data_IF_151301551949
#
_entry.id   IF_151301551949
#
_cell.length_a   1.000
_cell.length_b   1.000
_cell.length_c   1.000
_cell.angle_alpha   90.00
_cell.angle_beta   90.00
_cell.angle_gamma   90.00
#
_symmetry.space_group_name_H-M   'P 1'
#
loop_
_entity.id
_entity.type
_entity.pdbx_description
1 polymer ?
#
# COMPACT_ATOMS: atom_id res chain seq x y z
N UNK A 1 68.08 -17.07 -47.48
CA UNK A 1 68.43 -18.57 -47.13
C UNK A 1 67.40 -18.52 -45.28
N UNK A 2 67.65 -19.91 -45.51
CA UNK A 2 66.50 -20.51 -44.12
C UNK A 2 65.41 -19.88 -44.04
N UNK A 3 63.86 -20.79 -43.95
CA UNK A 3 63.85 -22.03 -43.47
C UNK A 3 62.13 -22.32 -42.82
N UNK A 4 61.42 -23.10 -43.87
CA UNK A 4 60.34 -24.60 -43.21
C UNK A 4 59.25 -23.23 -42.40
N UNK A 5 58.16 -23.61 -42.63
CA UNK A 5 57.27 -24.66 -43.57
C UNK A 5 56.20 -24.29 -42.94
N UNK A 6 55.10 -25.26 -44.02
CA UNK A 6 53.72 -25.05 -43.73
C UNK A 6 53.30 -26.50 -42.90
N UNK A 7 52.12 -26.23 -42.62
CA UNK A 7 51.22 -27.50 -41.63
C UNK A 7 51.06 -27.11 -40.34
N UNK A 8 49.56 -27.36 -39.61
CA UNK A 8 48.35 -27.56 -39.40
C UNK A 8 47.44 -27.32 -39.14
N UNK A 9 46.54 -26.82 -39.21
CA UNK A 9 45.19 -26.46 -38.87
C UNK A 9 44.72 -26.93 -37.13
N UNK A 10 44.42 -25.85 -36.55
CA UNK A 10 43.53 -26.02 -35.70
C UNK A 10 42.10 -25.13 -35.22
N UNK A 11 41.02 -24.95 -34.94
CA UNK A 11 39.85 -24.37 -34.77
C UNK A 11 39.82 -23.14 -34.35
N UNK A 12 38.25 -22.75 -35.20
CA UNK A 12 37.09 -21.83 -35.00
C UNK A 12 37.11 -21.26 -33.46
N UNK A 13 37.36 -20.09 -32.98
CA UNK A 13 36.32 -19.78 -31.99
C UNK A 13 36.34 -18.23 -32.11
N UNK A 14 35.30 -17.54 -33.12
CA UNK A 14 35.12 -16.33 -33.03
C UNK A 14 34.26 -15.87 -31.77
N UNK A 15 34.53 -16.15 -30.52
CA UNK A 15 33.97 -15.32 -29.72
C UNK A 15 33.17 -13.70 -29.70
N UNK A 16 32.01 -13.52 -30.69
CA UNK A 16 31.59 -12.60 -30.18
C UNK A 16 30.77 -11.81 -29.09
N UNK A 17 30.81 -10.99 -28.48
CA UNK A 17 31.32 -10.25 -27.39
C UNK A 17 29.15 -10.17 -26.77
N UNK A 18 29.47 -10.09 -25.41
CA UNK A 18 28.33 -9.31 -24.62
C UNK A 18 28.74 -8.13 -23.22
N UNK A 19 28.96 -6.79 -23.89
CA UNK A 19 29.24 -5.74 -23.25
C UNK A 19 27.75 -6.10 -22.18
N UNK A 20 27.56 -6.54 -20.70
CA UNK A 20 26.83 -6.76 -19.93
C UNK A 20 26.81 -5.39 -19.48
N UNK A 21 25.79 -4.69 -20.24
CA UNK A 21 25.04 -3.88 -19.60
C UNK A 21 23.83 -4.13 -18.75
N UNK A 22 24.41 -4.02 -17.28
CA UNK A 22 23.90 -4.14 -15.74
C UNK A 22 23.26 -2.60 -15.69
N UNK A 23 22.01 -3.33 -16.76
CA UNK A 23 20.48 -2.08 -16.77
C UNK A 23 20.06 -3.05 -15.26
N UNK A 24 20.62 -1.64 -14.45
CA UNK A 24 19.95 -1.76 -12.43
C UNK A 24 18.59 -1.14 -13.30
N UNK A 25 17.81 -2.17 -12.71
CA UNK A 25 15.95 -1.76 -12.92
C UNK A 25 15.80 -1.02 -11.46
N UNK A 26 15.64 -0.27 -11.97
CA UNK A 26 15.28 1.10 -10.77
C UNK A 26 14.03 0.21 -9.90
N UNK A 27 14.53 0.07 -8.89
CA UNK A 27 13.32 -0.26 -7.85
C UNK A 27 12.75 0.25 -7.64
N UNK A 28 11.39 1.23 -8.35
CA UNK A 28 10.60 2.47 -7.90
C UNK A 28 10.22 2.04 -6.32
N UNK A 29 11.00 2.73 -5.40
CA UNK A 29 10.46 2.73 -4.18
C UNK A 29 8.93 2.81 -4.22
N UNK A 30 7.70 2.05 -3.69
CA UNK A 30 6.86 2.63 -3.61
C UNK A 30 6.68 3.28 -2.42
N UNK A 31 5.82 4.53 -2.46
CA UNK A 31 5.84 5.43 -1.75
C UNK A 31 5.20 5.21 -0.62
N UNK A 32 5.70 5.58 0.79
CA UNK A 32 5.77 4.81 2.14
C UNK A 32 3.85 5.70 2.49
N UNK A 33 2.97 5.01 2.71
CA UNK A 33 1.80 5.10 2.59
C UNK A 33 1.50 6.21 4.26
N UNK A 34 1.66 7.29 4.46
CA UNK A 34 1.03 7.97 5.63
C UNK A 34 -0.58 7.45 6.37
N UNK A 35 -0.68 6.46 6.92
CA UNK A 35 -2.11 5.99 6.95
C UNK A 35 -2.64 6.89 7.97
N UNK A 36 -1.76 7.44 9.03
CA UNK A 36 -1.82 8.61 9.93
C UNK A 36 -2.46 9.75 9.51
N UNK A 37 -1.72 10.48 8.30
CA UNK A 37 -2.40 11.47 7.93
C UNK A 37 -3.21 11.49 6.59
N UNK A 38 -3.68 9.93 5.93
CA UNK A 38 -4.60 9.58 5.60
C UNK A 38 -6.06 10.24 6.18
N UNK A 39 -6.27 9.31 7.50
CA UNK A 39 -7.45 9.54 8.50
C UNK A 39 -7.66 10.99 8.78
N UNK A 40 -6.37 11.54 8.78
CA UNK A 40 -6.83 12.67 9.60
C UNK A 40 -7.09 13.98 8.53
N UNK A 41 -6.55 13.43 6.84
CA UNK A 41 -7.42 14.33 5.82
C UNK A 41 -8.76 13.84 5.66
N UNK A 42 -8.96 12.51 5.38
CA UNK A 42 -10.33 12.25 5.13
C UNK A 42 -11.70 11.44 6.16
N UNK A 43 -11.00 11.30 7.48
CA UNK A 43 -11.76 10.31 8.54
C UNK A 43 -12.04 11.43 9.83
N UNK A 44 -11.36 12.10 9.98
CA UNK A 44 -11.56 12.85 11.68
C UNK A 44 -12.48 13.54 11.75
N UNK A 45 -13.25 14.32 10.58
CA UNK A 45 -14.42 14.96 10.54
C UNK A 45 -15.33 14.70 11.48
N UNK A 46 -15.64 13.02 10.95
CA UNK A 46 -16.66 12.66 11.38
C UNK A 46 -15.92 11.56 13.16
N UNK A 47 -14.76 11.01 12.49
CA UNK A 47 -14.78 9.80 13.45
C UNK A 47 -13.82 10.73 14.39
N UNK A 48 -13.54 11.36 14.77
CA UNK A 48 -12.63 12.30 15.58
C UNK A 48 -10.66 11.54 15.34
N UNK A 49 -9.72 12.68 16.16
CA UNK A 49 -9.15 12.19 15.84
C UNK A 49 -8.24 10.99 17.10
N UNK A 50 -9.20 11.14 18.22
CA UNK A 50 -9.05 9.92 18.88
C UNK A 50 -9.61 8.85 18.80
N UNK A 51 -10.38 8.69 17.59
CA UNK A 51 -11.15 7.56 17.21
C UNK A 51 -13.14 7.49 17.84
N UNK A 52 -13.26 8.80 18.63
CA UNK A 52 -14.30 9.20 19.16
C UNK A 52 -15.29 9.79 18.02
N UNK A 53 -16.05 9.45 18.05
CA UNK A 53 -16.95 10.13 17.08
C UNK A 53 -17.10 11.84 17.20
N UNK A 54 -17.20 12.98 16.64
CA UNK A 54 -17.53 14.05 16.45
C UNK A 54 -19.23 14.18 16.49
N UNK A 55 -19.74 15.26 17.15
CA UNK A 55 -21.29 15.67 16.86
C UNK A 55 -21.75 15.29 15.94
N UNK A 56 -21.13 15.76 14.37
CA UNK A 56 -21.47 15.15 13.50
C UNK A 56 -21.49 13.52 12.97
N UNK A 57 -20.26 12.93 13.56
CA UNK A 57 -19.87 11.53 13.22
C UNK A 57 -21.22 10.91 14.18
N UNK A 58 -21.76 11.51 15.28
CA UNK A 58 -22.63 11.24 16.16
C UNK A 58 -24.63 11.01 15.43
N UNK A 59 -24.21 12.26 14.74
CA UNK A 59 -25.49 12.31 14.31
C UNK A 59 -25.64 11.33 12.78
N UNK A 60 -24.45 11.19 12.49
CA UNK A 60 -24.44 10.05 10.99
C UNK A 60 -24.82 8.59 11.81
N UNK A 61 -24.54 8.23 13.38
CA UNK A 61 -24.18 7.16 13.67
C UNK A 61 -23.63 6.04 13.33
N UNK A 62 -21.75 6.66 13.67
CA UNK A 62 -20.62 6.59 13.42
C UNK A 62 -20.70 6.23 14.47
N UNK A 63 -19.41 5.08 14.59
CA UNK A 63 -19.25 4.47 15.74
C UNK A 63 -17.72 4.46 16.40
N UNK A 64 -18.00 4.20 17.78
CA UNK A 64 -16.27 4.52 18.57
C UNK A 64 -15.44 3.66 18.41
N UNK A 65 -14.50 4.03 17.99
CA UNK A 65 -13.35 2.88 17.38
C UNK A 65 -12.78 2.52 18.94
N UNK A 66 -12.76 3.08 19.73
CA UNK A 66 -12.53 3.04 21.24
C UNK A 66 -13.24 1.81 22.13
N UNK A 67 -14.47 1.98 21.14
CA UNK A 67 -14.91 0.74 21.93
C UNK A 67 -14.47 -0.99 21.84
N UNK A 68 -13.85 -1.37 22.35
CA UNK A 68 -13.63 -2.91 22.76
C UNK A 68 -14.60 -4.07 22.13
N UNK A 69 -15.74 -3.78 22.41
CA UNK A 69 -16.80 -5.53 21.75
C UNK A 69 -16.61 -4.68 20.42
N UNK A 70 -17.02 -3.86 20.15
CA UNK A 70 -16.53 -3.70 18.50
C UNK A 70 -15.61 -3.95 17.88
N UNK A 71 -14.39 -3.67 18.33
CA UNK A 71 -12.84 -3.82 18.21
C UNK A 71 -13.03 -5.59 18.08
N UNK A 72 -13.37 -6.08 18.51
CA UNK A 72 -13.53 -8.07 18.10
C UNK A 72 -14.27 -8.37 17.75
N UNK A 73 -15.38 -7.83 17.29
CA UNK A 73 -16.70 -8.10 16.50
C UNK A 73 -16.52 -7.50 15.05
N UNK A 74 -15.97 -6.33 14.80
CA UNK A 74 -15.66 -5.82 13.52
C UNK A 74 -14.23 -6.68 13.09
N UNK A 75 -14.43 -6.95 11.58
CA UNK A 75 -13.35 -7.53 10.68
C UNK A 75 -12.56 -6.86 9.65
N UNK A 76 -11.36 -7.23 9.19
CA UNK A 76 -10.51 -6.18 8.80
C UNK A 76 -10.93 -5.76 7.45
N UNK A 77 -11.67 -7.20 6.93
CA UNK A 77 -12.59 -7.03 5.57
C UNK A 77 -13.87 -5.91 6.06
N UNK A 78 -14.46 -6.04 6.77
CA UNK A 78 -15.45 -5.38 6.93
C UNK A 78 -15.40 -3.56 6.92
N UNK A 79 -14.08 -3.28 8.16
CA UNK A 79 -13.68 -1.82 7.71
C UNK A 79 -13.05 -1.24 6.28
N UNK A 80 -12.22 -2.68 5.81
CA UNK A 80 -12.24 -1.94 4.07
C UNK A 80 -13.37 -2.08 3.07
N UNK A 81 -14.05 -3.29 3.33
CA UNK A 81 -15.35 -2.68 3.00
C UNK A 81 -16.28 -1.60 2.68
N UNK A 82 -16.34 -1.03 4.31
CA UNK A 82 -17.05 0.41 4.71
C UNK A 82 -16.03 1.24 4.17
N UNK A 83 -15.51 1.47 4.77
CA UNK A 83 -14.13 2.76 3.41
C UNK A 83 -14.38 2.91 2.30
N UNK A 84 -14.77 1.61 1.32
CA UNK A 84 -14.64 1.36 0.08
C UNK A 84 -15.75 1.90 -0.38
N UNK A 85 -16.72 0.93 0.65
CA UNK A 85 -18.17 1.20 -0.46
C UNK A 85 -19.09 2.71 0.18
N UNK A 86 -18.51 2.60 1.61
CA UNK A 86 -19.28 4.03 2.46
C UNK A 86 -20.77 3.31 2.88
N UNK A 87 -21.63 4.30 3.60
CA UNK A 87 -23.26 3.89 3.86
C UNK A 87 -23.71 5.35 3.45
N UNK A 88 -24.92 4.31 2.38
CA UNK A 88 -26.02 6.13 2.02
C UNK A 88 -26.11 7.38 2.89
N UNK A 89 -26.23 8.40 2.73
CA UNK A 89 -26.84 9.33 3.58
C UNK A 89 -25.58 9.27 4.75
N UNK A 90 -24.63 8.45 5.24
CA UNK A 90 -24.03 8.51 6.17
C UNK A 90 -22.36 8.32 6.20
N UNK A 91 -22.03 7.91 5.32
CA UNK A 91 -20.52 8.11 5.05
C UNK A 91 -20.01 7.62 3.50
N UNK A 92 -19.58 8.59 3.04
CA UNK A 92 -19.03 8.45 1.53
C UNK A 92 -18.16 7.92 1.07
N UNK A 93 -18.56 6.73 -0.33
CA UNK A 93 -17.41 5.60 -0.65
C UNK A 93 -16.11 6.19 -0.69
N UNK A 94 -14.95 5.40 -0.32
CA UNK A 94 -13.42 6.63 -0.89
C UNK A 94 -12.83 5.27 -2.13
N UNK A 95 -13.84 4.83 -2.17
CA UNK A 95 -12.95 3.83 -3.55
C UNK A 95 -12.55 4.04 -4.71
N UNK A 96 -13.08 5.66 -4.99
CA UNK A 96 -12.49 6.58 -6.16
C UNK A 96 -11.58 7.58 -5.77
N UNK A 97 -11.69 7.77 -4.45
CA UNK A 97 -10.49 8.69 -4.30
C UNK A 97 -9.15 8.49 -3.38
N UNK A 98 -9.25 7.00 -2.99
CA UNK A 98 -7.89 6.28 -2.39
C UNK A 98 -7.94 4.83 -3.13
N UNK A 99 -6.41 4.91 -3.54
CA UNK A 99 -6.39 3.08 -3.39
C UNK A 99 -6.23 2.33 -2.63
N UNK A 100 -6.85 0.83 -3.33
CA UNK A 100 -6.64 -0.17 -2.62
C UNK A 100 -5.47 -0.29 -1.16
N UNK A 101 -4.15 0.27 -1.64
CA UNK A 101 -3.14 0.13 -0.61
C UNK A 101 -3.52 1.13 0.22
N UNK A 102 -3.95 2.27 0.08
CA UNK A 102 -4.20 3.45 0.82
C UNK A 102 -5.65 2.86 1.50
N UNK A 103 -6.63 2.41 1.35
CA UNK A 103 -7.66 2.25 2.09
C UNK A 103 -6.79 0.55 3.05
N UNK A 104 -6.10 -0.13 2.21
CA UNK A 104 -6.10 -1.31 3.64
C UNK A 104 -4.59 -0.64 4.07
N UNK A 105 -4.17 1.08 4.87
CA UNK A 105 -3.25 1.15 5.10
C UNK A 105 -4.35 1.84 6.45
N UNK A 106 -5.53 2.07 6.09
CA UNK A 106 -6.17 2.58 7.36
C UNK A 106 -7.16 1.76 8.82
N UNK A 107 -6.76 0.52 8.00
CA UNK A 107 -7.60 -0.47 8.88
C UNK A 107 -6.50 -0.69 10.17
N UNK A 108 -5.16 -0.55 10.26
CA UNK A 108 -4.36 -0.64 11.51
C UNK A 108 -4.50 0.94 12.72
N UNK A 109 -4.73 1.94 11.57
CA UNK A 109 -5.43 3.36 11.87
C UNK A 109 -6.36 2.73 13.09
N UNK A 110 -7.77 2.24 12.21
CA UNK A 110 -8.67 2.29 13.25
C UNK A 110 -8.50 1.33 14.11
N UNK A 111 -7.74 0.51 14.12
CA UNK A 111 -7.33 -0.39 14.97
C UNK A 111 -6.65 -0.53 16.56
N UNK A 112 -5.47 1.01 15.67
CA UNK A 112 -4.97 1.58 17.28
C UNK A 112 -5.57 1.99 18.10
N UNK A 113 -6.85 2.79 18.23
CA UNK A 113 -7.87 3.37 19.03
C UNK A 113 -8.30 2.34 19.80
N UNK A 114 -8.76 0.95 19.43
CA UNK A 114 -8.91 0.13 20.18
C UNK A 114 -7.89 -0.67 21.37
N UNK A 115 -6.28 -0.52 20.99
CA UNK A 115 -5.56 -0.96 21.97
C UNK A 115 -5.65 0.06 22.86
N UNK A 116 -5.67 -0.53 24.48
CA UNK A 116 -5.37 0.31 25.99
C UNK A 116 -3.35 -0.17 26.13
#
# INVERSE_FOLDING_TARGET
MYRKGIFVATSFAVVTGLVTFFSGIPVSKAADIDARKLYMTHCKTCHGENGKPTDLGIGLEARDFTDADWQAKATDEKIIKQINDGTPEKMMPFKEKLNPDEIKSLVPVVRSFGKK
#
